data_IF_692650657347
#
_entry.id   IF_692650657347
#
_cell.length_a   1.000
_cell.length_b   1.000
_cell.length_c   1.000
_cell.angle_alpha   90.00
_cell.angle_beta   90.00
_cell.angle_gamma   90.00
#
_symmetry.space_group_name_H-M   'P 1'
#
loop_
_entity.id
_entity.type
_entity.pdbx_description
1 polymer ?
#
# COMPACT_ATOMS: atom_id res chain seq x y z
N UNK A 1 -23.23 7.63 -7.53
CA UNK A 1 -21.98 7.89 -7.55
C UNK A 1 -21.40 8.40 -9.23
N UNK A 2 -20.45 9.59 -9.21
CA UNK A 2 -20.48 9.86 -10.48
C UNK A 2 -19.45 8.88 -10.78
N UNK A 3 -19.24 8.40 -12.12
CA UNK A 3 -18.25 8.04 -12.81
C UNK A 3 -16.93 8.74 -12.99
N UNK A 4 -16.34 8.46 -12.34
CA UNK A 4 -14.41 9.15 -12.57
C UNK A 4 -14.12 8.56 -13.69
N UNK A 5 -13.60 9.39 -14.62
CA UNK A 5 -12.82 8.99 -15.70
C UNK A 5 -11.14 8.89 -15.09
N UNK A 6 -11.16 7.14 -15.05
CA UNK A 6 -9.84 7.40 -15.12
C UNK A 6 -8.33 7.04 -15.52
N UNK A 7 -7.97 7.80 -15.98
CA UNK A 7 -6.94 7.82 -16.97
C UNK A 7 -5.79 7.10 -17.06
N UNK A 8 -5.64 6.34 -18.09
CA UNK A 8 -4.81 4.91 -18.64
C UNK A 8 -3.69 4.53 -17.72
N UNK A 9 -3.32 3.83 -16.98
CA UNK A 9 -1.38 4.26 -16.83
C UNK A 9 -0.91 3.90 -17.65
N UNK A 10 0.57 4.33 -17.39
CA UNK A 10 1.47 4.99 -18.60
C UNK A 10 2.07 3.44 -18.14
N UNK A 11 2.83 2.56 -19.23
CA UNK A 11 3.75 1.59 -19.33
C UNK A 11 5.17 1.69 -18.09
N UNK A 12 5.50 3.15 -18.16
CA UNK A 12 6.86 3.56 -17.42
C UNK A 12 5.83 3.41 -15.62
N UNK A 13 4.40 3.65 -15.94
CA UNK A 13 4.61 3.22 -14.14
C UNK A 13 4.74 2.54 -13.81
N UNK A 14 5.04 1.41 -14.51
CA UNK A 14 5.18 -0.21 -13.68
C UNK A 14 6.48 -0.37 -14.30
N UNK A 15 7.61 0.72 -14.17
CA UNK A 15 9.15 0.44 -14.38
C UNK A 15 9.52 -1.20 -13.02
N UNK A 16 9.99 -2.18 -13.97
CA UNK A 16 10.27 -2.83 -12.80
C UNK A 16 9.48 -4.26 -11.98
N UNK A 17 7.75 -3.46 -11.66
CA UNK A 17 7.06 -4.40 -11.22
C UNK A 17 7.55 -5.34 -10.22
N UNK A 18 7.39 -6.57 -9.87
CA UNK A 18 7.88 -7.61 -9.28
C UNK A 18 8.93 -7.42 -9.22
N UNK A 19 9.43 -7.88 -10.80
CA UNK A 19 11.26 -7.73 -10.84
C UNK A 19 11.91 -6.58 -9.94
N UNK A 20 11.30 -5.32 -9.81
CA UNK A 20 12.17 -4.44 -9.23
C UNK A 20 11.95 -4.68 -7.90
N UNK A 21 10.63 -4.95 -7.14
CA UNK A 21 10.60 -5.33 -5.76
C UNK A 21 11.27 -6.35 -5.10
N UNK A 22 11.53 -7.73 -6.09
CA UNK A 22 12.02 -8.51 -6.20
C UNK A 22 14.01 -8.67 -5.24
N UNK A 23 14.01 -7.35 -6.72
CA UNK A 23 15.43 -6.88 -6.94
C UNK A 23 16.02 -5.95 -5.43
N UNK A 24 15.03 -5.07 -5.15
CA UNK A 24 15.59 -4.33 -4.41
C UNK A 24 15.44 -5.32 -2.89
N UNK A 25 14.43 -6.18 -2.76
CA UNK A 25 14.45 -6.96 -1.32
C UNK A 25 15.69 -7.63 -1.50
N UNK A 26 16.20 -8.19 -2.17
CA UNK A 26 17.23 -9.13 -2.20
C UNK A 26 18.66 -8.29 -1.91
N UNK A 27 18.61 -6.82 -2.52
CA UNK A 27 20.06 -5.69 -2.43
C UNK A 27 19.86 -5.58 -0.84
N UNK A 28 18.69 -5.40 -0.14
CA UNK A 28 18.03 -5.23 1.08
C UNK A 28 18.80 -5.86 2.14
N UNK A 29 18.38 -7.33 1.57
CA UNK A 29 18.73 -8.70 2.19
C UNK A 29 20.70 -8.61 2.35
N UNK A 30 20.99 -8.57 1.40
CA UNK A 30 22.40 -8.26 1.65
C UNK A 30 23.67 -7.27 2.09
N UNK A 31 22.79 -6.05 1.89
CA UNK A 31 23.68 -5.04 2.35
C UNK A 31 23.14 -4.93 3.92
N UNK A 32 21.85 -5.61 4.44
CA UNK A 32 21.22 -4.77 5.89
C UNK A 32 20.34 -3.95 5.59
N UNK A 33 20.01 -3.48 4.82
CA UNK A 33 18.89 -2.34 4.61
C UNK A 33 17.65 -2.93 4.96
N UNK A 34 16.86 -1.64 5.10
CA UNK A 34 15.40 -1.86 5.53
C UNK A 34 14.13 -1.90 3.89
N UNK A 35 13.39 -2.64 3.69
CA UNK A 35 13.04 -3.01 2.50
C UNK A 35 12.09 -1.70 1.91
N UNK A 36 11.71 -0.84 0.84
CA UNK A 36 10.91 -0.52 0.66
C UNK A 36 9.41 -0.74 1.68
N UNK A 37 9.13 -2.46 0.89
CA UNK A 37 7.95 -2.48 1.91
C UNK A 37 8.17 -3.95 2.72
N UNK A 38 8.29 -3.20 4.18
CA UNK A 38 8.70 -3.69 5.31
C UNK A 38 7.28 -4.61 5.21
N UNK A 39 7.53 -5.65 6.33
CA UNK A 39 6.19 -6.59 6.67
C UNK A 39 5.33 -5.75 7.86
N UNK A 40 5.79 -4.69 8.72
CA UNK A 40 5.44 -4.39 10.08
C UNK A 40 4.75 -3.02 9.52
N UNK A 41 4.80 -2.66 7.97
CA UNK A 41 3.81 -1.36 7.52
C UNK A 41 2.58 -2.02 7.22
N UNK A 42 2.75 -3.41 7.20
CA UNK A 42 1.13 -4.12 6.94
C UNK A 42 0.23 -4.50 7.77
N UNK A 43 0.69 -3.51 9.03
CA UNK A 43 0.11 -3.29 10.05
C UNK A 43 -0.87 -2.15 10.27
N UNK A 44 -0.66 -1.10 9.64
CA UNK A 44 -1.11 0.26 9.46
C UNK A 44 -2.15 -0.12 8.12
N UNK A 45 -1.89 -0.93 6.78
CA UNK A 45 -2.51 -1.22 6.14
C UNK A 45 -4.06 -2.05 7.07
N UNK A 46 -3.88 -2.72 7.61
CA UNK A 46 -5.14 -3.41 8.24
C UNK A 46 -5.62 -2.71 9.36
N UNK A 47 -5.10 -1.43 9.67
CA UNK A 47 -5.45 -0.63 10.75
C UNK A 47 -6.37 0.28 9.88
N UNK A 48 -5.89 0.62 8.42
CA UNK A 48 -6.98 1.05 7.57
C UNK A 48 -8.26 0.73 6.99
N UNK A 49 -8.10 -0.58 6.71
CA UNK A 49 -9.33 -1.32 7.08
C UNK A 49 -10.23 -1.71 7.90
N UNK A 50 -10.29 -1.95 8.72
CA UNK A 50 -10.81 -1.91 10.31
C UNK A 50 -11.38 -0.49 10.18
N UNK A 51 -10.65 0.49 10.06
CA UNK A 51 -11.17 1.75 10.15
C UNK A 51 -12.09 2.33 8.83
N UNK A 52 -11.72 1.67 8.26
CA UNK A 52 -12.67 2.08 7.12
C UNK A 52 -14.09 1.06 7.37
N UNK A 53 -13.81 -0.50 7.44
CA UNK A 53 -15.44 -0.90 8.02
C UNK A 53 -16.22 -0.20 9.03
N UNK A 54 -15.64 0.15 10.23
CA UNK A 54 -16.16 0.84 11.43
C UNK A 54 -16.71 2.04 10.70
N UNK A 55 -16.46 2.96 9.71
CA UNK A 55 -17.13 4.22 9.49
C UNK A 55 -18.14 3.83 8.81
N UNK A 56 -17.90 2.82 7.80
CA UNK A 56 -18.71 2.68 7.26
C UNK A 56 -20.38 1.99 7.88
N UNK A 57 -19.77 1.62 8.80
CA UNK A 57 -21.03 0.88 10.11
C UNK A 57 -21.38 2.39 10.82
N UNK A 58 -21.02 2.74 11.10
CA UNK A 58 -21.04 4.18 12.01
C UNK A 58 -21.80 5.20 11.30
N UNK A 59 -21.71 5.46 9.93
CA UNK A 59 -21.65 6.35 8.74
C UNK A 59 -21.34 7.61 9.49
N UNK A 60 -19.94 7.45 10.11
CA UNK A 60 -19.16 8.83 10.27
C UNK A 60 -17.44 8.31 9.87
N UNK A 61 -16.67 9.65 10.12
CA UNK A 61 -15.58 9.71 10.46
C UNK A 61 -14.57 8.73 11.58
N UNK A 62 -13.97 7.80 11.43
CA UNK A 62 -13.39 7.33 12.54
C UNK A 62 -11.65 7.76 12.39
N UNK A 63 -11.05 7.83 13.75
CA UNK A 63 -9.77 8.43 13.64
C UNK A 63 -8.98 6.40 13.59
N UNK A 64 -8.47 6.74 12.90
CA UNK A 64 -7.17 5.48 12.59
C UNK A 64 -6.56 5.47 13.74
N UNK A 65 -5.76 4.08 14.02
CA UNK A 65 -4.80 3.92 15.29
C UNK A 65 -3.90 2.85 14.74
N UNK A 66 -2.38 2.96 14.83
CA UNK A 66 -1.49 1.27 14.76
C UNK A 66 0.06 1.98 15.42
#
# INVERSE_FOLDING_TARGET
MKDLEIPPMRKADRIGGHAGLIREFVDCVQKGKQPETICTDNIKSLAMVFGAIESAEKGRVVKIKW
#
